data_IF_034759584462
#
_entry.id   IF_034759584462
#
_cell.length_a   1.000
_cell.length_b   1.000
_cell.length_c   1.000
_cell.angle_alpha   90.00
_cell.angle_beta   90.00
_cell.angle_gamma   90.00
#
_symmetry.space_group_name_H-M   'P 1'
#
loop_
_entity.id
_entity.type
_entity.pdbx_description
1 polymer ?
#
# COMPACT_ATOMS: atom_id res chain seq x y z
N UNK A 1 5.32 -14.72 -21.42
CA UNK A 1 5.50 -15.50 -20.04
C UNK A 1 6.40 -14.49 -19.29
N UNK A 2 6.03 -13.59 -18.74
CA UNK A 2 6.92 -12.68 -18.34
C UNK A 2 7.55 -13.02 -17.25
N UNK A 3 8.74 -12.83 -16.22
CA UNK A 3 9.56 -13.10 -15.22
C UNK A 3 9.07 -12.29 -13.92
N UNK A 4 8.15 -13.68 -13.58
CA UNK A 4 7.89 -13.06 -12.08
C UNK A 4 9.17 -13.40 -10.78
N UNK A 5 9.66 -12.89 -11.44
CA UNK A 5 11.17 -12.87 -10.29
C UNK A 5 11.85 -11.64 -10.22
N UNK A 6 12.07 -11.14 -8.74
CA UNK A 6 12.50 -10.09 -8.57
C UNK A 6 12.13 -8.17 -8.98
N UNK A 7 10.43 -8.29 -8.39
CA UNK A 7 10.72 -6.74 -7.54
C UNK A 7 9.88 -6.77 -6.32
N UNK A 8 10.37 -7.88 -5.49
CA UNK A 8 10.16 -7.75 -3.93
C UNK A 8 11.28 -6.79 -3.15
N UNK A 9 10.91 -4.81 -3.46
CA UNK A 9 12.22 -4.91 -2.85
C UNK A 9 12.07 -4.69 -0.84
N UNK A 10 11.99 -5.71 -0.86
CA UNK A 10 11.84 -5.99 0.67
C UNK A 10 10.29 -5.79 1.39
N UNK A 11 10.48 -5.69 3.19
CA UNK A 11 9.22 -4.73 3.49
C UNK A 11 9.40 -3.40 3.21
N UNK A 12 8.04 -2.50 2.57
CA UNK A 12 8.24 -2.01 2.50
C UNK A 12 7.48 -1.18 3.89
N UNK A 13 8.15 0.53 4.19
CA UNK A 13 7.83 0.80 5.17
C UNK A 13 6.05 1.03 5.64
N UNK A 14 5.32 1.00 4.25
CA UNK A 14 3.75 0.76 4.62
C UNK A 14 3.08 -0.93 5.16
N UNK A 15 4.10 -1.38 4.99
CA UNK A 15 3.60 -2.60 6.38
C UNK A 15 3.63 -2.15 7.29
N UNK A 16 5.32 -1.53 7.70
CA UNK A 16 4.87 -1.44 9.15
C UNK A 16 4.61 -0.41 9.67
N UNK A 17 3.56 0.65 8.88
CA UNK A 17 2.73 1.61 9.20
C UNK A 17 1.27 1.29 9.31
N UNK A 18 0.80 0.03 8.73
CA UNK A 18 -0.17 -0.67 9.07
C UNK A 18 -0.39 -1.16 9.80
N UNK A 19 0.92 -2.27 10.64
CA UNK A 19 0.89 -2.84 11.56
C UNK A 19 0.57 -1.82 13.02
N UNK A 20 1.55 -0.87 13.09
CA UNK A 20 1.54 0.20 13.94
C UNK A 20 0.74 0.87 13.97
N UNK A 21 -0.39 1.29 13.09
CA UNK A 21 -1.71 1.51 12.84
C UNK A 21 -2.98 1.02 13.35
N UNK A 22 -2.61 -0.54 13.54
CA UNK A 22 -3.64 -1.34 13.26
C UNK A 22 -4.50 -1.65 12.28
N UNK A 23 -4.36 -0.89 10.84
CA UNK A 23 -4.91 -0.93 10.01
C UNK A 23 -4.80 -2.37 8.82
N UNK A 24 -6.00 -3.64 8.45
CA UNK A 24 -5.97 -4.25 7.46
C UNK A 24 -6.07 -3.68 6.73
N UNK A 25 -6.50 -4.63 5.52
CA UNK A 25 -5.97 -4.42 4.11
C UNK A 25 -7.72 -4.14 4.07
N UNK A 26 -8.96 -4.92 4.68
CA UNK A 26 -10.34 -4.56 4.60
C UNK A 26 -10.55 -2.87 4.76
N UNK A 27 -9.43 -2.45 5.72
CA UNK A 27 -10.15 -0.93 6.48
C UNK A 27 -9.64 0.04 5.58
N UNK A 28 -8.52 -0.22 4.92
CA UNK A 28 -8.06 0.52 3.92
C UNK A 28 -9.02 0.19 2.45
N UNK A 29 -9.25 -0.87 1.64
CA UNK A 29 -10.72 -1.03 1.02
C UNK A 29 -12.15 0.01 1.17
N UNK A 30 -12.41 -0.58 2.65
CA UNK A 30 -13.37 0.05 2.85
C UNK A 30 -13.35 1.29 2.85
N UNK A 31 -12.44 2.48 3.34
CA UNK A 31 -12.29 3.54 3.84
C UNK A 31 -11.81 4.15 2.25
N UNK A 32 -11.18 3.63 1.29
CA UNK A 32 -11.24 4.40 -0.13
C UNK A 32 -11.79 4.32 -0.56
N UNK A 33 -12.22 5.49 -1.04
CA UNK A 33 -13.13 6.07 -2.67
C UNK A 33 -12.52 5.72 -3.81
N UNK A 34 -11.58 5.18 -3.79
CA UNK A 34 -10.69 4.63 -5.10
C UNK A 34 -11.28 2.91 -5.13
N UNK A 35 -11.27 2.54 -6.32
CA UNK A 35 -11.29 1.48 -6.46
C UNK A 35 -10.03 0.42 -6.24
N UNK A 36 -9.71 -0.07 -4.89
CA UNK A 36 -8.66 -1.14 -4.58
C UNK A 36 -8.81 -2.13 -3.99
N UNK A 37 -8.72 -3.19 -4.29
CA UNK A 37 -8.34 -4.37 -3.77
C UNK A 37 -7.41 -5.31 -2.77
N UNK A 38 -7.56 -5.92 -2.19
CA UNK A 38 -7.04 -6.99 -1.04
C UNK A 38 -5.92 -7.53 -1.57
N UNK A 39 -5.82 -7.72 -2.89
CA UNK A 39 -4.44 -7.56 -3.95
C UNK A 39 -3.45 -6.94 -4.14
N UNK A 40 -4.16 -5.71 -3.92
CA UNK A 40 -3.21 -4.35 -4.37
C UNK A 40 -2.45 -3.91 -3.13
N UNK A 41 -3.17 -3.81 -1.91
CA UNK A 41 -2.79 -4.10 -0.65
C UNK A 41 -1.67 -4.86 -0.26
N UNK A 42 -2.33 -6.57 -0.15
CA UNK A 42 -1.10 -7.20 -0.06
C UNK A 42 0.25 -7.08 -0.72
N UNK A 43 -0.01 -6.43 -2.44
CA UNK A 43 1.55 -6.41 -2.57
C UNK A 43 1.98 -5.15 -2.50
N UNK A 44 1.45 -4.29 -2.09
CA UNK A 44 1.98 -3.02 -1.41
C UNK A 44 2.99 -3.65 -0.42
N UNK A 45 2.24 -4.33 0.55
CA UNK A 45 2.52 -5.13 2.31
C UNK A 45 4.15 -5.68 1.68
N UNK A 46 3.52 -6.62 0.66
CA UNK A 46 5.32 -7.42 0.06
C UNK A 46 6.36 -6.57 0.09
N UNK A 47 6.33 -5.47 -0.34
CA UNK A 47 6.98 -4.56 -1.36
C UNK A 47 7.59 -4.96 -3.00
N UNK A 48 6.34 -5.60 -3.60
CA UNK A 48 5.99 -5.95 -4.86
C UNK A 48 5.56 -4.27 -5.44
N UNK A 49 6.67 -4.12 -6.60
CA UNK A 49 6.67 -2.64 -7.67
C UNK A 49 5.38 -2.54 -7.88
N UNK A 50 4.85 -1.42 -7.75
CA UNK A 50 3.39 -1.22 -7.93
C UNK A 50 3.29 0.10 -8.96
N UNK A 51 2.17 0.57 -9.71
CA UNK A 51 2.71 1.66 -10.55
C UNK A 51 1.62 2.80 -9.73
N UNK A 52 2.74 3.86 -10.09
CA UNK A 52 2.31 5.46 -9.49
C UNK A 52 1.05 5.56 -9.07
N UNK A 53 -0.14 5.17 -10.07
CA UNK A 53 -1.33 5.39 -10.35
C UNK A 53 -1.76 4.23 -8.94
N UNK A 54 -1.46 3.24 -8.76
CA UNK A 54 -1.74 2.43 -7.72
C UNK A 54 -1.26 2.70 -6.13
N UNK A 55 -0.04 3.13 -6.23
CA UNK A 55 0.54 4.07 -5.40
C UNK A 55 -0.14 4.57 -4.52
N UNK A 56 -0.96 5.96 -5.25
CA UNK A 56 -1.50 6.86 -5.50
C UNK A 56 -3.12 6.46 -4.46
N UNK A 57 -3.15 5.65 -4.65
CA UNK A 57 -4.64 5.14 -4.16
C UNK A 57 -4.62 4.34 -3.20
N UNK A 58 -3.36 3.62 -2.86
CA UNK A 58 -2.86 3.36 -1.41
C UNK A 58 -3.13 4.45 -0.74
N UNK A 59 -2.19 5.14 -1.09
CA UNK A 59 -1.76 6.51 -0.29
C UNK A 59 -3.05 7.09 0.25
N UNK A 60 -4.01 7.71 -0.36
CA UNK A 60 -5.08 8.48 -0.08
C UNK A 60 -5.74 6.88 0.60
N UNK A 61 -6.30 5.83 0.68
CA UNK A 61 -6.94 5.10 1.51
C UNK A 61 -6.32 4.82 2.77
N UNK A 62 -4.90 4.91 2.58
CA UNK A 62 -4.24 4.95 4.25
C UNK A 62 -4.44 6.42 4.85
N UNK A 63 -4.71 6.97 3.96
CA UNK A 63 -4.27 8.57 4.60
C UNK A 63 -5.99 8.61 5.26
N UNK A 64 -6.97 8.05 4.57
CA UNK A 64 -8.26 7.98 5.22
C UNK A 64 -8.71 7.15 5.92
N UNK A 65 -8.31 5.79 5.86
CA UNK A 65 -8.05 4.94 7.25
C UNK A 65 -7.60 5.32 8.61
N UNK A 66 -6.61 6.01 8.13
CA UNK A 66 -5.71 6.37 9.22
C UNK A 66 -6.37 7.61 10.43
N UNK A 67 -6.60 8.71 9.27
CA UNK A 67 -7.68 10.42 9.44
C UNK A 67 -6.25 10.88 9.46
N UNK A 68 -4.75 10.43 8.88
CA UNK A 68 -3.35 10.76 9.24
C UNK A 68 -3.16 11.52 7.55
N UNK A 69 -1.87 12.20 7.35
CA UNK A 69 -1.43 12.68 6.29
C UNK A 69 0.05 12.18 5.85
N UNK A 70 -0.18 10.90 5.28
CA UNK A 70 1.16 10.72 4.37
C UNK A 70 1.17 10.93 3.20
N UNK A 71 2.93 10.71 2.55
CA UNK A 71 3.31 10.93 1.52
C UNK A 71 3.26 9.77 0.95
N UNK A 72 3.66 9.66 -0.36
CA UNK A 72 4.25 8.24 -1.09
C UNK A 72 5.76 7.84 -0.57
N UNK A 73 6.61 8.94 -0.27
CA UNK A 73 8.09 8.68 0.42
C UNK A 73 8.05 8.35 1.91
N UNK A 74 6.47 8.01 2.74
CA UNK A 74 6.50 7.54 3.92
C UNK A 74 6.30 5.84 3.51
N UNK A 75 5.28 5.90 2.36
CA UNK A 75 4.95 4.13 1.98
C UNK A 75 5.81 3.52 1.32
N UNK A 76 6.74 4.31 0.53
CA UNK A 76 7.50 3.64 -0.18
C UNK A 76 8.99 3.82 -0.29
N UNK A 77 10.14 2.97 -0.49
CA UNK A 77 11.59 3.33 -0.28
C UNK A 77 11.81 4.03 -1.96
N UNK A 78 11.16 3.70 -2.93
CA UNK A 78 11.59 3.80 -4.16
C UNK A 78 10.86 4.78 -5.61
#
# INVERSE_FOLDING_TARGET
MAGDFERDLGEQPVAKLMDSLGLKAHDLVAASTEQITHKMVARARKGRWLTPHVRRKILNALNRASGKTFELGDLFNY
#
